data_IF_997575810644
#
_entry.id   IF_997575810644
#
_cell.length_a   1.000
_cell.length_b   1.000
_cell.length_c   1.000
_cell.angle_alpha   90.00
_cell.angle_beta   90.00
_cell.angle_gamma   90.00
#
_symmetry.space_group_name_H-M   'P 1'
#
loop_
_entity.id
_entity.type
_entity.pdbx_description
1 polymer ?
#
# COMPACT_ATOMS: atom_id res chain seq x y z
N UNK A 1 -50.60 -60.18 11.79
CA UNK A 1 -50.04 -58.89 12.78
C UNK A 1 -49.71 -58.22 11.30
N UNK A 2 -50.24 -56.99 11.43
CA UNK A 2 -50.67 -56.38 10.34
C UNK A 2 -50.99 -56.78 8.68
N UNK A 3 -51.75 -55.71 8.04
CA UNK A 3 -53.24 -55.59 7.46
C UNK A 3 -52.47 -54.99 6.04
N UNK A 4 -53.25 -54.77 4.78
CA UNK A 4 -52.85 -54.77 3.62
C UNK A 4 -53.31 -52.93 2.92
N UNK A 5 -52.86 -52.58 2.05
CA UNK A 5 -54.08 -52.80 1.07
C UNK A 5 -53.12 -51.68 -0.39
N UNK A 6 -53.71 -51.86 -1.74
CA UNK A 6 -53.21 -51.19 -2.84
C UNK A 6 -54.28 -49.85 -3.37
N UNK A 7 -54.02 -49.27 -4.38
CA UNK A 7 -54.62 -48.60 -5.79
C UNK A 7 -53.55 -48.09 -6.40
N UNK A 8 -54.40 -47.90 -7.51
CA UNK A 8 -53.37 -47.12 -8.97
C UNK A 8 -54.35 -45.91 -9.17
N UNK A 9 -53.28 -45.22 -9.94
CA UNK A 9 -54.51 -44.68 -11.28
C UNK A 9 -52.66 -43.93 -12.28
N UNK A 10 -53.00 -43.76 -13.52
CA UNK A 10 -52.31 -43.42 -14.53
C UNK A 10 -53.21 -42.37 -15.51
N UNK A 11 -53.20 -42.01 -16.55
CA UNK A 11 -51.78 -41.53 -17.44
C UNK A 11 -51.30 -40.47 -17.89
N UNK A 12 -50.32 -40.35 -18.67
CA UNK A 12 -50.12 -39.52 -19.75
C UNK A 12 -50.49 -39.45 -20.74
N UNK A 13 -51.10 -38.66 -21.84
CA UNK A 13 -51.68 -38.13 -23.03
C UNK A 13 -51.34 -36.53 -23.54
N UNK A 14 -50.20 -36.42 -24.73
CA UNK A 14 -50.38 -35.81 -25.66
C UNK A 14 -50.89 -34.24 -25.51
N UNK A 15 -50.12 -33.39 -25.97
CA UNK A 15 -50.20 -32.00 -26.97
C UNK A 15 -51.08 -30.71 -26.22
N UNK A 16 -50.91 -29.43 -27.04
CA UNK A 16 -50.62 -28.72 -27.83
C UNK A 16 -49.48 -28.02 -27.35
N UNK A 17 -48.71 -26.96 -28.33
CA UNK A 17 -48.91 -26.51 -30.03
C UNK A 17 -47.26 -26.64 -30.47
N UNK A 18 -47.24 -25.76 -31.60
CA UNK A 18 -46.16 -25.30 -32.29
C UNK A 18 -46.44 -23.86 -32.66
N UNK A 19 -45.55 -23.45 -33.69
CA UNK A 19 -44.76 -23.73 -34.73
C UNK A 19 -43.48 -23.13 -34.90
N UNK A 20 -42.43 -23.53 -35.84
CA UNK A 20 -41.96 -23.37 -36.92
C UNK A 20 -41.04 -22.18 -37.14
N UNK A 21 -39.93 -22.12 -37.72
CA UNK A 21 -38.87 -21.33 -38.81
C UNK A 21 -39.25 -20.29 -38.84
N UNK A 22 -38.44 -19.10 -39.15
CA UNK A 22 -37.54 -19.37 -40.40
C UNK A 22 -36.10 -19.01 -40.60
N UNK A 23 -34.86 -18.91 -41.24
CA UNK A 23 -34.10 -18.13 -41.89
C UNK A 23 -33.60 -17.57 -42.63
N UNK A 24 -33.81 -16.13 -42.87
CA UNK A 24 -33.95 -15.44 -44.38
C UNK A 24 -32.41 -14.34 -43.46
N UNK A 25 -31.51 -14.35 -44.76
CA UNK A 25 -30.51 -13.42 -44.66
C UNK A 25 -31.00 -11.62 -45.73
N UNK A 26 -30.32 -10.82 -45.94
CA UNK A 26 -30.04 -9.85 -46.72
C UNK A 26 -30.75 -8.69 -46.68
N UNK A 27 -30.18 -7.31 -46.61
CA UNK A 27 -30.25 -6.15 -46.96
C UNK A 27 -30.44 -5.09 -46.84
N UNK A 28 -29.60 -4.03 -46.58
CA UNK A 28 -29.94 -2.54 -46.88
C UNK A 28 -30.50 -1.50 -45.52
N UNK A 29 -30.16 -0.83 -45.57
CA UNK A 29 -31.06 0.20 -44.66
C UNK A 29 -29.80 1.23 -43.47
N UNK A 30 -28.74 1.92 -43.91
CA UNK A 30 -27.89 3.13 -43.22
C UNK A 30 -29.43 3.76 -42.21
N UNK A 31 -29.27 4.59 -41.12
CA UNK A 31 -29.51 5.53 -40.88
C UNK A 31 -28.80 5.86 -39.59
N UNK A 32 -28.27 7.40 -39.04
CA UNK A 32 -28.29 7.49 -37.42
C UNK A 32 -26.76 6.99 -36.67
N UNK A 33 -25.81 6.92 -37.80
CA UNK A 33 -24.04 7.01 -37.34
C UNK A 33 -23.85 8.78 -36.86
N UNK A 34 -24.26 9.15 -35.92
CA UNK A 34 -24.30 10.98 -35.57
C UNK A 34 -23.27 11.01 -34.40
N UNK A 35 -22.52 12.06 -34.22
CA UNK A 35 -21.95 12.00 -33.24
C UNK A 35 -20.39 11.11 -33.06
N UNK A 36 -19.46 11.07 -33.55
CA UNK A 36 -18.34 11.19 -33.31
C UNK A 36 -17.91 12.45 -33.48
N UNK A 37 -16.76 12.64 -32.37
CA UNK A 37 -16.15 14.10 -31.84
C UNK A 37 -17.18 14.75 -31.16
N UNK A 38 -17.21 14.86 -30.01
CA UNK A 38 -17.09 15.96 -28.67
C UNK A 38 -17.22 15.14 -27.37
N UNK A 39 -15.81 15.46 -27.44
CA UNK A 39 -15.83 14.17 -25.56
C UNK A 39 -14.91 14.69 -24.75
N UNK A 40 -14.46 16.11 -25.55
CA UNK A 40 -14.06 17.11 -24.59
C UNK A 40 -14.94 17.85 -24.16
N UNK A 41 -14.68 18.54 -22.88
CA UNK A 41 -15.31 20.14 -22.13
C UNK A 41 -16.80 19.70 -21.29
N UNK A 42 -17.04 18.31 -20.80
CA UNK A 42 -17.96 17.90 -19.44
C UNK A 42 -17.58 17.15 -18.71
N UNK A 43 -16.01 17.78 -18.10
CA UNK A 43 -15.67 17.31 -16.61
C UNK A 43 -15.20 18.49 -15.96
N UNK A 44 -14.96 19.77 -16.46
CA UNK A 44 -14.53 20.85 -15.80
C UNK A 44 -15.28 21.98 -15.40
N UNK A 45 -16.60 21.92 -14.85
CA UNK A 45 -17.64 22.96 -14.80
C UNK A 45 -18.51 22.58 -13.62
N UNK A 46 -17.77 22.10 -12.66
CA UNK A 46 -18.60 22.40 -11.25
C UNK A 46 -18.02 22.79 -10.01
N UNK A 47 -16.41 23.25 -10.57
CA UNK A 47 -15.99 24.23 -9.37
C UNK A 47 -15.11 25.72 -9.81
N UNK A 48 -15.82 26.44 -9.57
CA UNK A 48 -15.58 27.72 -10.74
C UNK A 48 -16.72 28.87 -10.20
N UNK A 49 -16.90 29.66 -8.59
CA UNK A 49 -17.87 30.46 -8.31
C UNK A 49 -18.11 30.36 -6.80
N UNK A 50 -16.95 30.82 -6.05
CA UNK A 50 -17.23 31.70 -4.53
C UNK A 50 -15.87 32.37 -4.11
N UNK A 51 -15.47 33.56 -4.95
CA UNK A 51 -14.26 34.51 -4.17
C UNK A 51 -15.18 36.01 -4.31
N UNK A 52 -15.42 36.45 -3.26
CA UNK A 52 -15.78 37.58 -2.67
C UNK A 52 -16.14 37.82 -1.62
N UNK A 53 -14.87 37.99 -0.52
CA UNK A 53 -15.15 39.42 0.42
C UNK A 53 -13.97 39.61 0.62
N UNK A 54 -13.63 41.04 0.40
CA UNK A 54 -12.46 41.67 0.79
C UNK A 54 -12.69 42.17 2.43
N UNK A 55 -11.82 41.64 3.32
CA UNK A 55 -10.72 43.07 4.49
C UNK A 55 -9.82 43.36 4.53
N UNK A 56 -9.78 44.61 4.57
CA UNK A 56 -8.36 45.02 4.17
C UNK A 56 -8.25 45.46 5.67
N UNK A 57 -7.07 45.00 6.24
CA UNK A 57 -5.99 45.88 7.43
C UNK A 57 -4.51 45.33 6.82
N UNK A 58 -3.69 46.09 7.04
CA UNK A 58 -2.05 46.35 7.42
C UNK A 58 -1.36 46.02 5.93
N UNK A 59 -1.45 46.66 5.23
CA UNK A 59 0.00 47.65 4.54
C UNK A 59 0.00 48.72 5.10
N UNK A 60 1.52 48.56 5.82
CA UNK A 60 2.03 49.94 6.56
C UNK A 60 3.02 49.95 7.05
N UNK A 61 4.10 48.62 7.21
CA UNK A 61 5.45 49.16 8.45
C UNK A 61 6.40 48.37 7.86
N UNK A 62 7.06 48.66 6.35
CA UNK A 62 8.46 48.82 6.22
C UNK A 62 8.87 50.25 5.64
N UNK A 63 9.31 50.91 5.77
CA UNK A 63 10.23 51.76 5.59
C UNK A 63 10.53 53.02 6.25
N UNK A 64 12.05 52.45 7.13
CA UNK A 64 13.01 53.25 7.90
C UNK A 64 14.03 53.00 8.10
N UNK A 65 15.09 52.52 7.27
CA UNK A 65 16.63 53.31 7.69
C UNK A 65 17.29 52.55 6.54
N UNK A 66 18.22 53.61 5.20
CA UNK A 66 19.72 53.24 4.66
C UNK A 66 20.59 53.27 5.64
N UNK A 67 21.45 52.24 6.61
CA UNK A 67 22.79 52.68 6.13
C UNK A 67 23.56 51.61 5.44
N UNK A 68 24.50 52.20 5.06
CA UNK A 68 25.82 51.54 3.78
C UNK A 68 26.66 50.63 4.41
N UNK A 69 27.29 49.43 4.03
CA UNK A 69 28.22 48.65 3.43
C UNK A 69 28.38 47.85 2.84
N UNK A 70 29.57 48.11 1.57
CA UNK A 70 29.88 47.15 0.79
C UNK A 70 30.77 45.84 1.11
N UNK A 71 29.88 44.70 0.66
CA UNK A 71 30.25 43.35 0.53
C UNK A 71 29.49 42.89 -0.30
N UNK A 72 30.35 41.26 -1.07
CA UNK A 72 30.25 41.78 -2.49
C UNK A 72 28.72 40.79 -3.05
N UNK A 73 28.70 40.99 -4.41
CA UNK A 73 27.66 40.34 -5.00
C UNK A 73 27.34 38.81 -5.04
N UNK A 74 28.55 38.03 -4.99
CA UNK A 74 29.00 36.42 -5.28
C UNK A 74 27.77 36.11 -3.95
N UNK A 75 27.39 36.48 -2.96
CA UNK A 75 26.63 36.00 -1.74
C UNK A 75 25.00 35.54 -2.05
N UNK A 76 24.64 37.22 -2.84
CA UNK A 76 23.15 37.14 -3.42
C UNK A 76 22.80 36.44 -4.28
N UNK A 77 24.18 35.90 -4.93
CA UNK A 77 23.91 35.20 -6.18
C UNK A 77 23.83 33.56 -5.37
N UNK A 78 24.73 33.20 -4.79
CA UNK A 78 24.34 31.64 -4.21
C UNK A 78 23.56 31.81 -2.68
N UNK A 79 22.86 32.09 -2.09
CA UNK A 79 21.95 32.61 -1.64
C UNK A 79 20.02 32.44 -2.53
N UNK A 80 20.32 33.23 -3.88
CA UNK A 80 19.15 32.92 -4.68
C UNK A 80 19.23 31.49 -5.51
N UNK A 81 20.68 31.00 -5.78
CA UNK A 81 20.62 29.65 -6.55
C UNK A 81 20.13 28.86 -5.16
N UNK A 82 20.87 28.96 -3.96
CA UNK A 82 20.36 27.66 -2.83
C UNK A 82 18.72 27.84 -2.63
N UNK A 83 18.24 29.46 -3.04
CA UNK A 83 16.39 29.54 -2.92
C UNK A 83 16.06 28.83 -3.83
N UNK A 84 16.25 28.63 -5.48
CA UNK A 84 16.00 28.40 -6.20
C UNK A 84 15.98 26.68 -6.37
N UNK A 85 16.94 26.71 -5.71
CA UNK A 85 17.27 24.62 -5.49
C UNK A 85 16.43 24.44 -4.39
N UNK A 86 16.33 24.67 -3.26
CA UNK A 86 15.18 24.78 -2.37
C UNK A 86 13.85 24.43 -2.89
N UNK A 87 13.63 25.77 -3.62
CA UNK A 87 11.95 25.81 -4.41
C UNK A 87 11.63 24.75 -5.61
N UNK A 88 12.86 23.97 -6.34
CA UNK A 88 12.50 23.18 -7.30
C UNK A 88 12.87 22.06 -6.37
N UNK A 89 13.62 21.45 -5.28
CA UNK A 89 13.21 20.15 -5.17
C UNK A 89 11.80 20.34 -4.08
N UNK A 90 11.13 21.42 -3.38
CA UNK A 90 9.73 21.58 -2.65
C UNK A 90 9.13 20.98 -4.51
N UNK A 91 9.19 22.24 -5.38
CA UNK A 91 8.36 21.77 -6.70
C UNK A 91 8.17 20.19 -6.91
N UNK A 92 9.41 19.42 -7.08
CA UNK A 92 10.24 18.24 -7.49
C UNK A 92 9.42 16.70 -6.25
N UNK A 93 9.14 17.68 -5.30
CA UNK A 93 8.52 16.65 -4.07
C UNK A 93 6.98 17.02 -4.06
N UNK A 94 6.77 18.22 -4.32
CA UNK A 94 4.87 18.40 -4.87
C UNK A 94 4.62 17.99 -5.66
N UNK A 95 5.44 17.46 -7.17
CA UNK A 95 4.92 17.11 -8.36
C UNK A 95 5.05 15.24 -7.83
N UNK A 96 5.90 14.56 -7.21
CA UNK A 96 5.90 13.88 -6.65
C UNK A 96 4.85 13.21 -6.00
N UNK A 97 4.06 14.37 -5.60
CA UNK A 97 3.29 13.81 -4.27
C UNK A 97 1.75 13.96 -5.05
N UNK A 98 1.63 14.38 -6.14
CA UNK A 98 0.25 14.59 -7.10
C UNK A 98 0.13 13.93 -8.32
N UNK A 99 0.87 12.02 -7.71
CA UNK A 99 0.17 11.09 -8.34
C UNK A 99 0.91 9.95 -7.11
N UNK A 100 0.64 9.87 -5.63
CA UNK A 100 0.90 9.36 -5.05
C UNK A 100 -0.53 8.67 -4.33
N UNK A 101 -0.62 7.43 -5.16
CA UNK A 101 -2.08 6.62 -4.57
C UNK A 101 -1.20 5.34 -4.03
N UNK A 102 -1.42 4.88 -2.61
CA UNK A 102 -0.83 3.71 -2.57
C UNK A 102 -1.43 2.73 -2.96
N UNK A 103 -0.62 1.27 -3.51
CA UNK A 103 -0.76 0.13 -3.61
C UNK A 103 -0.76 -0.84 -3.08
N UNK A 104 0.20 -0.48 -2.26
CA UNK A 104 0.93 -1.78 -1.19
C UNK A 104 0.80 -1.66 0.36
N UNK A 105 0.72 -2.24 1.23
CA UNK A 105 0.67 -1.94 2.97
C UNK A 105 1.13 -2.84 3.27
N UNK A 106 1.72 -2.60 4.44
CA UNK A 106 1.75 -3.33 5.95
C UNK A 106 0.94 -3.62 6.72
N UNK A 107 0.42 -5.47 7.06
CA UNK A 107 -0.50 -5.65 7.62
C UNK A 107 -0.35 -6.96 8.48
N UNK A 108 -0.80 -6.42 10.08
CA UNK A 108 -1.16 -7.09 10.42
C UNK A 108 -2.09 -8.06 11.05
N UNK A 109 -2.49 -9.78 10.23
CA UNK A 109 -3.23 -9.94 9.87
C UNK A 109 -4.49 -10.41 11.36
N UNK A 110 -5.44 -10.33 11.23
CA UNK A 110 -6.50 -10.84 12.51
C UNK A 110 -6.63 -12.25 12.16
N UNK A 111 -6.21 -13.49 13.32
CA UNK A 111 -5.40 -14.68 13.09
C UNK A 111 -7.31 -15.20 13.89
N UNK A 112 -7.36 -14.58 15.86
CA UNK A 112 -8.09 -14.66 16.71
C UNK A 112 -9.70 -15.15 15.70
N UNK A 113 -10.32 -16.34 15.99
CA UNK A 113 -11.59 -16.84 15.45
C UNK A 113 -12.72 -15.64 16.24
N UNK A 114 -12.29 -16.05 17.28
CA UNK A 114 -13.27 -15.21 18.18
C UNK A 114 -13.88 -13.84 17.29
N UNK A 115 -12.12 -12.84 17.23
CA UNK A 115 -12.22 -11.57 17.01
C UNK A 115 -13.59 -11.87 15.37
N UNK A 116 -12.64 -12.60 14.78
CA UNK A 116 -13.41 -12.73 13.03
C UNK A 116 -15.21 -13.04 13.23
N UNK A 117 -15.39 -14.06 14.21
CA UNK A 117 -16.84 -14.73 15.12
C UNK A 117 -17.50 -13.35 14.94
N UNK A 118 -16.94 -12.77 16.20
CA UNK A 118 -17.51 -11.45 16.49
C UNK A 118 -18.06 -10.16 15.49
N UNK A 119 -17.14 -10.27 14.45
CA UNK A 119 -17.08 -8.78 13.72
C UNK A 119 -18.23 -9.79 12.51
N UNK A 120 -18.60 -11.29 12.46
CA UNK A 120 -19.49 -11.43 11.31
C UNK A 120 -20.78 -11.50 12.09
N UNK A 121 -21.02 -11.38 13.73
CA UNK A 121 -22.27 -11.12 14.31
C UNK A 121 -22.49 -9.94 13.99
N UNK A 122 -21.62 -8.66 14.20
CA UNK A 122 -21.92 -7.86 14.03
C UNK A 122 -22.44 -7.13 12.59
N UNK A 123 -21.45 -7.55 11.69
CA UNK A 123 -21.97 -7.71 9.97
C UNK A 123 -23.34 -8.13 9.99
N UNK A 124 -23.41 -9.21 10.33
CA UNK A 124 -24.75 -10.13 10.26
C UNK A 124 -26.31 -9.09 10.81
N UNK A 125 -26.50 -8.89 12.12
CA UNK A 125 -27.23 -7.91 12.61
C UNK A 125 -26.98 -6.58 11.87
N UNK A 126 -26.04 -6.01 11.02
CA UNK A 126 -26.39 -4.59 10.29
C UNK A 126 -27.40 -4.80 9.11
N UNK A 127 -26.63 -6.28 8.41
CA UNK A 127 -27.43 -6.60 7.37
C UNK A 127 -29.03 -7.01 7.46
N UNK A 128 -29.00 -7.40 8.37
CA UNK A 128 -30.50 -7.59 9.01
C UNK A 128 -31.48 -6.20 9.35
N UNK A 129 -31.02 -4.72 9.43
CA UNK A 129 -31.52 -3.97 9.33
C UNK A 129 -31.58 -3.33 7.85
N UNK A 130 -30.94 -3.17 6.82
CA UNK A 130 -30.40 -3.07 5.68
C UNK A 130 -29.49 -3.99 5.05
N UNK A 131 -30.04 -4.41 3.60
CA UNK A 131 -29.26 -5.90 3.00
C UNK A 131 -28.12 -5.26 2.19
N UNK A 132 -28.59 -3.86 1.81
CA UNK A 132 -28.16 -2.86 0.51
C UNK A 132 -26.77 -2.92 0.51
N UNK A 133 -26.50 -2.90 2.37
CA UNK A 133 -24.94 -3.06 2.57
C UNK A 133 -24.31 -4.09 2.25
N UNK A 134 -24.67 -5.19 2.00
CA UNK A 134 -23.78 -6.80 1.69
C UNK A 134 -21.98 -6.22 1.09
N UNK A 135 -22.85 -5.52 -0.05
CA UNK A 135 -21.42 -5.25 -0.98
C UNK A 135 -20.35 -4.08 -0.33
N UNK A 136 -20.68 -3.11 0.86
CA UNK A 136 -19.90 -2.48 1.48
C UNK A 136 -18.76 -3.65 3.05
N UNK A 137 -19.67 -4.47 2.67
CA UNK A 137 -18.61 -5.29 4.10
C UNK A 137 -17.49 -5.85 3.47
N UNK A 138 -16.35 -5.63 4.57
CA UNK A 138 -14.77 -6.50 4.36
C UNK A 138 -15.41 -8.07 4.56
N UNK A 139 -14.59 -8.83 3.34
CA UNK A 139 -15.11 -10.40 3.78
C UNK A 139 -13.68 -10.66 4.65
N UNK A 140 -14.46 -11.83 5.41
CA UNK A 140 -13.89 -12.18 6.71
C UNK A 140 -12.40 -12.69 7.03
N UNK A 141 -12.01 -13.72 5.63
CA UNK A 141 -10.51 -13.53 5.63
C UNK A 141 -10.00 -12.50 5.16
N UNK A 142 -10.55 -11.34 5.15
CA UNK A 142 -9.32 -9.99 4.93
C UNK A 142 -9.27 -9.14 5.80
N UNK A 143 -9.66 -9.73 7.47
CA UNK A 143 -9.79 -8.37 8.68
C UNK A 143 -8.18 -8.54 8.75
N UNK A 144 -7.59 -7.38 9.49
CA UNK A 144 -6.35 -7.16 9.26
C UNK A 144 -6.26 -5.46 10.25
N UNK A 145 -5.46 -5.06 10.69
CA UNK A 145 -4.64 -3.41 10.92
C UNK A 145 -3.79 -3.63 9.74
N UNK A 146 -4.02 -2.21 9.17
CA UNK A 146 -3.09 -1.50 8.36
C UNK A 146 -2.15 -0.75 9.51
N UNK A 147 -0.61 -0.92 8.88
CA UNK A 147 0.39 -0.63 9.94
C UNK A 147 0.62 0.29 9.37
N UNK A 148 1.31 0.14 7.79
CA UNK A 148 2.11 1.73 6.86
C UNK A 148 1.22 1.04 5.50
N UNK A 149 0.93 2.17 4.37
CA UNK A 149 0.97 2.10 3.56
C UNK A 149 1.97 2.83 2.48
N UNK A 150 2.02 2.14 1.20
CA UNK A 150 3.28 2.33 0.72
C UNK A 150 2.74 2.65 -1.17
N UNK A 151 3.60 3.36 -1.92
CA UNK A 151 3.32 3.04 -3.15
C UNK A 151 4.41 2.25 -3.96
N UNK A 152 4.71 1.07 -4.59
CA UNK A 152 5.21 0.46 -4.91
C UNK A 152 5.58 0.57 -6.84
N UNK A 153 5.88 0.77 -7.72
CA UNK A 153 5.64 0.70 -8.75
C UNK A 153 6.01 -0.33 -10.00
N UNK A 154 6.80 -1.22 -9.29
CA UNK A 154 7.49 -2.33 -10.96
C UNK A 154 8.09 -3.64 -9.32
N UNK A 155 8.52 -4.24 -10.05
CA UNK A 155 9.26 -5.62 -9.58
C UNK A 155 10.97 -5.26 -8.60
N UNK A 156 11.48 -4.82 -9.25
CA UNK A 156 12.55 -4.26 -8.45
C UNK A 156 12.14 -3.35 -7.26
N UNK A 157 10.71 -2.35 -7.18
CA UNK A 157 10.49 -1.81 -5.70
C UNK A 157 9.99 -2.91 -4.98
N UNK A 158 9.19 -3.94 -5.61
CA UNK A 158 8.31 -4.83 -4.28
C UNK A 158 9.67 -5.62 -4.15
N UNK A 159 10.65 -6.20 -4.64
CA UNK A 159 12.04 -6.80 -4.10
C UNK A 159 12.50 -5.86 -3.29
N UNK A 160 13.07 -4.70 -3.03
CA UNK A 160 13.40 -3.79 -2.26
C UNK A 160 12.10 -3.55 -0.93
N UNK A 161 11.08 -3.80 -1.44
CA UNK A 161 10.19 -3.63 -0.24
C UNK A 161 10.34 -5.00 0.60
N UNK A 162 10.06 -6.29 0.34
CA UNK A 162 10.47 -7.59 0.73
C UNK A 162 12.08 -7.23 1.71
N UNK A 163 12.73 -6.39 1.06
CA UNK A 163 14.05 -6.29 1.90
C UNK A 163 14.04 -5.07 2.99
N UNK A 164 13.26 -4.24 2.96
CA UNK A 164 12.72 -3.39 3.65
C UNK A 164 11.78 -3.96 4.93
N UNK A 165 10.97 -5.12 4.64
CA UNK A 165 10.59 -5.60 5.88
C UNK A 165 10.98 -5.98 6.18
N UNK A 166 12.21 -7.32 6.12
CA UNK A 166 12.76 -8.21 6.88
C UNK A 166 14.07 -7.32 7.44
N UNK A 167 14.26 -5.77 6.93
CA UNK A 167 15.31 -5.13 7.71
C UNK A 167 14.68 -4.71 9.09
N UNK A 168 12.89 -4.48 8.80
CA UNK A 168 12.28 -4.10 9.63
C UNK A 168 12.12 -4.70 11.20
N UNK A 169 12.19 -6.24 10.69
CA UNK A 169 12.24 -7.45 11.99
C UNK A 169 12.97 -6.90 13.24
N UNK A 170 14.75 -6.72 13.01
CA UNK A 170 15.10 -6.67 14.60
C UNK A 170 14.68 -5.45 15.18
N UNK A 171 14.14 -4.29 14.22
CA UNK A 171 13.50 -2.90 15.60
C UNK A 171 12.09 -3.30 16.00
N UNK A 172 11.37 -4.52 15.37
CA UNK A 172 10.16 -4.95 16.16
C UNK A 172 10.86 -5.58 17.35
N UNK A 173 11.59 -6.59 17.31
CA UNK A 173 12.08 -7.23 18.80
C UNK A 173 12.78 -6.59 19.37
N UNK A 174 13.29 -5.58 19.16
CA UNK A 174 13.87 -4.63 20.29
C UNK A 174 13.40 -3.56 20.86
N UNK A 175 11.50 -3.14 19.83
CA UNK A 175 10.87 -2.65 20.58
C UNK A 175 9.89 -3.04 21.38
N UNK A 176 9.69 -4.58 20.96
CA UNK A 176 9.12 -5.61 22.17
C UNK A 176 9.73 -6.19 22.91
N UNK A 177 10.97 -6.54 23.05
CA UNK A 177 12.54 -6.63 24.05
C UNK A 177 12.00 -8.07 24.98
N UNK A 178 11.18 -8.64 23.75
CA UNK A 178 10.76 -9.91 23.91
C UNK A 178 9.44 -10.10 24.60
N UNK A 179 8.57 -9.56 24.85
CA UNK A 179 7.14 -9.34 25.54
C UNK A 179 6.52 -9.46 24.18
N UNK A 180 5.22 -10.26 24.48
CA UNK A 180 3.83 -10.25 23.70
C UNK A 180 3.22 -9.36 22.92
N UNK A 181 3.39 -8.62 21.84
CA UNK A 181 2.17 -7.37 21.68
C UNK A 181 0.76 -8.02 21.45
N UNK A 182 -0.03 -7.88 22.83
CA UNK A 182 -1.37 -7.94 22.32
C UNK A 182 -2.98 -7.12 22.35
N UNK A 183 -3.11 -7.11 21.01
CA UNK A 183 -4.09 -6.28 20.43
C UNK A 183 -6.05 -6.39 21.21
N UNK A 184 -5.96 -5.63 22.05
CA UNK A 184 -7.74 -6.13 22.93
C UNK A 184 -8.57 -4.65 21.88
N UNK A 185 -9.54 -5.91 21.06
CA UNK A 185 -10.73 -4.84 20.26
C UNK A 185 -11.71 -5.01 21.17
N UNK A 186 -12.37 -3.73 21.14
CA UNK A 186 -13.39 -3.24 22.31
C UNK A 186 -14.26 -2.02 21.65
N UNK A 187 -15.58 -2.64 21.10
CA UNK A 187 -16.19 -1.34 20.80
C UNK A 187 -16.08 -0.77 18.97
N UNK A 188 -16.97 0.09 18.97
CA UNK A 188 -17.50 0.41 16.87
C UNK A 188 -17.56 1.74 17.19
N UNK A 189 -16.99 2.07 15.90
CA UNK A 189 -16.65 3.18 15.22
C UNK A 189 -16.53 3.66 14.17
N UNK A 190 -16.43 4.53 13.68
CA UNK A 190 -16.77 5.18 12.02
C UNK A 190 -15.67 6.38 11.79
N UNK A 191 -15.02 6.32 10.38
CA UNK A 191 -14.53 7.49 10.00
C UNK A 191 -15.81 8.33 8.80
N UNK A 192 -15.81 9.15 9.44
CA UNK A 192 -17.03 10.26 8.41
C UNK A 192 -18.07 9.90 8.25
N UNK A 193 -18.45 8.72 8.85
CA UNK A 193 -20.07 7.31 8.55
C UNK A 193 -19.26 6.95 6.87
N UNK A 194 -18.14 6.58 6.42
CA UNK A 194 -18.35 6.43 5.45
C UNK A 194 -17.08 4.76 5.61
N UNK A 195 -16.91 4.72 6.72
CA UNK A 195 -15.87 3.70 7.11
C UNK A 195 -16.13 2.95 7.96
N UNK A 196 -16.69 1.82 8.61
CA UNK A 196 -17.10 1.44 9.93
C UNK A 196 -15.85 0.17 9.99
N UNK A 197 -15.14 0.37 11.60
CA UNK A 197 -14.36 -0.64 12.25
C UNK A 197 -14.69 -0.47 13.49
N UNK A 198 -14.06 -1.54 14.05
CA UNK A 198 -13.73 -2.07 15.34
C UNK A 198 -12.65 -1.30 16.30
N UNK A 199 -12.77 -0.57 17.45
CA UNK A 199 -11.77 -0.33 17.64
C UNK A 199 -10.86 -1.19 18.76
N UNK A 200 -9.43 -0.58 18.53
CA UNK A 200 -8.35 -0.73 19.58
C UNK A 200 -8.59 -0.31 20.98
N UNK A 201 -8.81 -1.02 21.80
CA UNK A 201 -8.64 -0.55 23.09
C UNK A 201 -7.83 0.20 23.17
N UNK A 202 -7.74 1.32 24.34
CA UNK A 202 -6.94 2.20 25.22
C UNK A 202 -6.08 0.94 26.63
N UNK A 203 -4.69 1.59 26.08
CA UNK A 203 -3.76 0.88 26.99
C UNK A 203 -2.57 0.77 26.70
N UNK A 204 -1.55 -0.32 27.26
CA UNK A 204 -0.07 -0.12 27.23
C UNK A 204 0.93 -0.17 25.77
N UNK A 205 -0.70 -1.55 25.25
CA UNK A 205 -0.32 -1.84 24.05
C UNK A 205 -0.33 -0.88 22.82
N UNK A 206 -0.96 0.40 22.89
CA UNK A 206 -0.80 1.20 21.81
C UNK A 206 0.51 2.10 21.90
N UNK A 207 1.49 2.16 22.73
CA UNK A 207 2.50 2.95 22.32
C UNK A 207 4.13 1.68 21.49
N UNK A 208 3.89 0.53 22.01
CA UNK A 208 5.00 -0.37 21.08
C UNK A 208 4.37 -0.72 19.95
N UNK A 209 2.74 -0.67 19.38
CA UNK A 209 2.23 -0.17 18.43
C UNK A 209 2.37 1.15 17.31
N UNK A 210 2.36 2.19 18.13
CA UNK A 210 2.93 3.35 17.16
C UNK A 210 4.60 3.64 17.09
N UNK A 211 5.18 2.93 17.93
CA UNK A 211 6.95 3.23 17.41
C UNK A 211 6.98 1.73 16.24
N UNK A 212 6.26 0.67 16.48
CA UNK A 212 6.56 -0.62 15.20
C UNK A 212 5.93 0.68 14.07
N UNK A 213 4.97 1.13 13.94
CA UNK A 213 4.59 1.87 13.09
C UNK A 213 5.26 3.09 12.09
N UNK A 214 6.32 4.09 13.51
CA UNK A 214 7.07 4.99 12.91
C UNK A 214 7.95 4.33 12.61
N UNK A 215 8.73 2.66 13.20
CA UNK A 215 10.35 2.27 12.18
C UNK A 215 9.79 1.62 11.18
N UNK A 216 8.80 1.24 10.84
CA UNK A 216 8.28 0.58 9.66
C UNK A 216 8.20 1.84 8.77
N UNK A 217 7.90 2.83 8.82
CA UNK A 217 7.37 4.35 7.60
C UNK A 217 8.89 4.67 7.85
N UNK A 218 9.79 4.94 9.00
CA UNK A 218 11.15 5.48 8.65
C UNK A 218 12.24 4.22 7.56
N UNK A 219 12.11 3.01 7.92
CA UNK A 219 12.80 1.62 7.73
C UNK A 219 12.85 1.69 5.89
N UNK A 220 11.20 2.03 5.34
CA UNK A 220 10.58 2.17 4.11
C UNK A 220 10.98 3.31 3.28
N UNK A 221 10.89 4.54 4.55
CA UNK A 221 11.73 6.00 3.37
C UNK A 221 13.15 6.11 3.23
N UNK A 222 13.78 5.13 4.38
CA UNK A 222 15.50 5.48 3.97
C UNK A 222 15.67 4.62 2.88
N UNK A 223 14.78 3.52 2.65
CA UNK A 223 14.97 2.86 1.04
C UNK A 223 14.40 3.60 -0.04
N UNK A 224 14.13 5.06 -0.12
CA UNK A 224 13.38 5.87 -0.74
C UNK A 224 11.96 6.07 -1.10
N UNK A 225 10.55 4.64 -0.47
CA UNK A 225 9.66 4.22 -1.01
C UNK A 225 8.60 5.94 -0.50
N UNK A 226 7.87 5.90 -1.26
CA UNK A 226 6.56 6.90 -0.93
C UNK A 226 5.80 5.82 0.18
N UNK A 227 5.74 6.38 1.47
CA UNK A 227 5.50 5.49 2.83
C UNK A 227 4.99 6.32 3.53
N UNK A 228 3.81 5.88 4.22
CA UNK A 228 2.91 6.87 4.98
C UNK A 228 1.74 7.36 4.45
N UNK A 229 1.26 8.46 5.23
CA UNK A 229 -0.12 9.12 5.41
C UNK A 229 0.74 10.42 6.57
N UNK A 230 0.13 11.66 5.39
CA UNK A 230 0.19 13.19 6.16
C UNK A 230 -0.82 12.93 7.73
N UNK A 231 -1.30 12.07 8.19
CA UNK A 231 -2.50 11.68 9.01
C UNK A 231 -1.64 11.29 10.09
N UNK A 232 -1.83 11.33 11.58
CA UNK A 232 -1.74 10.61 12.43
C UNK A 232 -1.90 8.63 12.44
N UNK A 233 -1.42 8.19 12.32
CA UNK A 233 -1.88 6.67 12.39
C UNK A 233 -2.75 6.26 13.45
N UNK A 234 -3.97 5.62 13.38
CA UNK A 234 -4.87 5.31 13.71
C UNK A 234 -5.16 3.63 13.50
N UNK A 235 -4.74 2.78 14.60
CA UNK A 235 -4.72 1.39 14.05
C UNK A 235 -6.42 0.96 14.07
N UNK A 236 -6.81 0.55 13.50
CA UNK A 236 -8.90 0.10 13.32
C UNK A 236 -8.99 -0.64 12.40
N UNK A 237 -9.77 -1.53 13.50
CA UNK A 237 -10.15 -2.85 12.10
C UNK A 237 -11.06 -3.12 11.56
N UNK A 238 -11.33 -2.63 10.20
CA UNK A 238 -12.51 -2.63 9.21
C UNK A 238 -13.42 -3.67 9.05
N UNK A 239 -14.55 -2.96 9.43
CA UNK A 239 -15.52 -4.18 8.88
C UNK A 239 -16.64 -3.84 7.87
N UNK A 240 -16.50 -2.83 7.56
CA UNK A 240 -17.28 -2.25 6.16
C UNK A 240 -16.53 -0.73 5.83
N UNK A 241 -16.88 -0.70 4.66
CA UNK A 241 -16.31 0.96 3.56
C UNK A 241 -17.14 1.24 2.57
N UNK A 242 -18.39 2.33 2.68
CA UNK A 242 -18.86 2.71 1.29
C UNK A 242 -18.65 3.23 0.36
N UNK A 243 -17.35 3.37 0.15
CA UNK A 243 -16.33 3.36 -1.05
C UNK A 243 -16.39 2.30 -2.07
N UNK A 244 -17.33 0.90 -1.56
CA UNK A 244 -16.57 -0.59 -2.08
C UNK A 244 -18.11 -0.24 -3.04
N UNK A 245 -19.24 0.67 -2.77
CA UNK A 245 -20.66 0.63 -3.40
C UNK A 245 -21.37 1.73 -3.26
N UNK A 246 -20.46 2.58 -4.23
CA UNK A 246 -20.25 4.26 -4.80
C UNK A 246 -22.46 4.80 -5.25
N UNK A 247 -23.05 3.28 -5.87
CA UNK A 247 -23.92 3.32 -6.44
C UNK A 247 -24.97 3.49 -4.98
N UNK A 248 -24.71 3.25 -4.15
CA UNK A 248 -26.07 3.26 -2.96
C UNK A 248 -26.18 4.52 -2.54
N UNK A 249 -24.89 5.55 -2.80
CA UNK A 249 -25.26 7.19 -2.35
C UNK A 249 -26.40 7.51 -3.37
N UNK A 250 -26.78 6.81 -4.41
CA UNK A 250 -27.76 7.55 -5.65
C UNK A 250 -28.38 7.17 -4.96
N UNK A 251 -28.89 6.04 -4.03
CA UNK A 251 -29.95 4.96 -3.64
C UNK A 251 -30.47 5.48 -2.07
N UNK A 252 -29.93 6.37 -1.86
CA UNK A 252 -29.99 7.84 -0.22
C UNK A 252 -28.87 7.23 0.94
N UNK A 253 -28.21 6.36 0.73
CA UNK A 253 -27.39 5.73 1.56
C UNK A 253 -26.34 6.25 1.18
N UNK A 254 -25.99 7.65 2.08
CA UNK A 254 -24.94 8.54 2.10
C UNK A 254 -23.73 8.10 3.19
N UNK A 255 -24.43 7.82 4.10
CA UNK A 255 -23.60 7.40 5.34
C UNK A 255 -23.97 6.23 5.93
N UNK A 256 -22.77 5.97 6.74
CA UNK A 256 -23.46 4.66 8.15
C UNK A 256 -24.22 5.08 9.05
N UNK A 257 -25.40 4.65 9.39
CA UNK A 257 -26.60 5.41 10.70
C UNK A 257 -25.62 4.55 12.04
N UNK A 258 -25.49 5.11 12.84
CA UNK A 258 -25.13 4.67 14.40
C UNK A 258 -26.16 3.78 14.49
N UNK A 259 -27.32 3.67 14.69
CA UNK A 259 -28.42 3.02 14.72
C UNK A 259 -27.69 1.01 14.61
N UNK A 260 -27.48 1.51 13.50
CA UNK A 260 -26.95 -0.64 12.65
C UNK A 260 -26.09 -0.78 13.82
N UNK A 261 -25.23 -0.15 14.65
CA UNK A 261 -23.89 -1.00 15.33
C UNK A 261 -24.29 -0.37 16.92
N UNK A 262 -25.62 0.13 17.46
CA UNK A 262 -25.66 0.70 18.54
C UNK A 262 -25.46 -0.89 19.67
N UNK A 263 -26.09 -1.97 19.29
CA UNK A 263 -25.82 -3.24 20.25
C UNK A 263 -24.11 -3.00 20.46
N UNK A 264 -23.46 -2.83 19.67
CA UNK A 264 -21.81 -3.11 19.66
C UNK A 264 -21.16 -2.02 20.14
N UNK A 265 -21.46 -0.88 20.22
CA UNK A 265 -20.56 0.24 21.14
C UNK A 265 -19.92 -0.02 22.02
N UNK A 266 -19.96 -0.78 23.03
CA UNK A 266 -18.75 -1.37 23.82
C UNK A 266 -18.71 -3.24 23.89
N UNK A 267 -19.02 -3.47 22.92
CA UNK A 267 -18.68 -4.95 22.80
C UNK A 267 -17.73 -5.18 22.61
N UNK A 268 -16.93 -6.22 23.32
CA UNK A 268 -15.48 -6.84 23.07
C UNK A 268 -15.69 -8.23 22.13
N UNK A 269 -14.61 -8.08 21.47
CA UNK A 269 -14.49 -8.74 20.00
C UNK A 269 -13.54 -9.72 20.56
N UNK A 270 -12.27 -9.49 21.36
CA UNK A 270 -11.58 -10.75 21.73
C UNK A 270 -9.96 -9.51 21.66
N UNK A 271 -9.20 -10.22 21.80
CA UNK A 271 -7.21 -10.08 21.57
C UNK A 271 -6.69 -10.48 20.38
N UNK A 272 -5.96 -9.91 19.60
CA UNK A 272 -5.36 -10.35 18.49
C UNK A 272 -3.84 -10.32 19.28
N UNK A 273 -2.90 -11.32 18.85
CA UNK A 273 -1.67 -11.34 19.44
C UNK A 273 -0.69 -11.02 18.13
N UNK A 274 0.10 -10.21 17.85
CA UNK A 274 0.81 -9.64 16.88
C UNK A 274 2.05 -10.76 16.61
N UNK A 275 1.69 -11.74 16.09
CA UNK A 275 2.62 -12.77 15.59
C UNK A 275 3.03 -12.51 14.20
N UNK A 276 2.54 -11.62 13.35
CA UNK A 276 3.50 -11.69 12.01
C UNK A 276 3.00 -10.51 10.71
N UNK A 277 3.71 -9.49 10.53
CA UNK A 277 3.38 -8.30 9.52
C UNK A 277 3.77 -9.07 8.15
N UNK A 278 2.60 -8.85 7.39
CA UNK A 278 2.56 -8.86 6.00
C UNK A 278 3.17 -7.36 4.96
N UNK A 279 3.55 -7.63 3.71
CA UNK A 279 3.81 -7.31 2.53
C UNK A 279 2.78 -7.23 1.85
N UNK A 280 1.71 -6.65 1.64
CA UNK A 280 0.19 -7.19 0.89
C UNK A 280 -0.03 -6.21 -0.10
N UNK A 281 0.00 -6.49 -1.45
CA UNK A 281 -0.93 -5.94 -2.29
C UNK A 281 -2.44 -5.95 -2.13
N UNK A 282 -2.75 -4.15 -2.32
CA UNK A 282 -4.28 -3.66 -2.76
C UNK A 282 -4.73 -4.20 -3.95
N UNK A 283 -4.10 -4.68 -4.88
CA UNK A 283 -4.87 -4.79 -5.78
C UNK A 283 -4.88 -6.03 -7.10
N UNK A 284 -3.19 -7.03 -6.51
CA UNK A 284 -3.21 -8.45 -6.98
C UNK A 284 -4.68 -9.10 -6.37
N UNK A 285 -4.70 -10.15 -7.34
CA UNK A 285 -5.92 -11.05 -6.76
C UNK A 285 -5.17 -11.36 -5.61
N UNK A 286 -6.41 -11.46 -4.65
CA UNK A 286 -6.70 -12.16 -3.36
C UNK A 286 -6.47 -13.66 -3.11
N UNK A 287 -5.94 -14.41 -2.35
CA UNK A 287 -5.72 -15.46 -1.89
C UNK A 287 -7.03 -16.44 -1.92
N UNK A 288 -6.79 -17.79 -1.80
CA UNK A 288 -8.26 -18.57 -1.87
C UNK A 288 -8.72 -19.02 -0.66
N UNK A 289 -8.14 -18.05 0.57
CA UNK A 289 -9.17 -17.97 1.47
C UNK A 289 -9.52 -16.48 2.13
N UNK A 290 -9.21 -15.57 0.97
CA UNK A 290 -9.78 -14.11 1.09
C UNK A 290 -9.04 -13.35 1.31
N UNK A 291 -7.80 -13.58 1.60
CA UNK A 291 -6.57 -12.18 2.59
C UNK A 291 -5.98 -11.97 1.20
N UNK A 292 -5.40 -11.02 1.75
CA UNK A 292 -4.84 -10.10 0.65
C UNK A 292 -3.48 -10.56 -0.25
N UNK A 293 -3.23 -10.65 -1.39
CA UNK A 293 -2.09 -11.33 -1.99
C UNK A 293 -0.60 -10.49 -1.09
N UNK A 294 0.11 -11.59 -0.22
CA UNK A 294 1.11 -11.28 -0.07
C UNK A 294 2.31 -11.59 -0.43
N UNK A 295 3.37 -9.96 -0.57
CA UNK A 295 4.50 -10.20 -1.77
C UNK A 295 5.52 -11.29 -0.12
N UNK A 296 5.41 -10.65 0.50
CA UNK A 296 6.62 -11.71 2.05
C UNK A 296 5.82 -10.99 3.69
N UNK A 297 6.42 -11.97 3.97
CA UNK A 297 6.23 -11.71 5.76
C UNK A 297 7.42 -12.13 6.61
N UNK A 298 7.08 -10.95 7.41
CA UNK A 298 8.26 -11.42 8.87
C UNK A 298 7.36 -12.11 9.96
N UNK A 299 7.96 -13.21 10.68
CA UNK A 299 7.96 -13.85 12.03
C UNK A 299 7.64 -13.15 13.07
N UNK A 300 7.08 -12.63 14.29
CA UNK A 300 7.41 -11.92 15.52
C UNK A 300 7.17 -12.80 16.56
N UNK A 301 7.92 -12.93 17.67
CA UNK A 301 7.69 -13.61 19.09
C UNK A 301 8.44 -15.33 18.90
N UNK A 302 9.00 -15.90 18.11
CA UNK A 302 9.68 -16.88 17.49
C UNK A 302 11.38 -16.67 18.15
N UNK A 303 10.90 -17.26 19.17
CA UNK A 303 12.37 -17.74 20.06
C UNK A 303 13.31 -18.42 18.65
N UNK A 304 14.79 -18.19 19.05
CA UNK A 304 15.71 -18.34 18.01
C UNK A 304 16.36 -20.05 18.35
N UNK A 305 15.37 -20.72 18.19
CA UNK A 305 15.12 -22.27 18.12
C UNK A 305 13.91 -22.83 18.10
N UNK A 306 12.86 -22.08 16.94
CA UNK A 306 11.96 -23.32 16.02
C UNK A 306 12.49 -22.96 14.67
N UNK A 307 12.63 -24.34 13.88
CA UNK A 307 13.50 -24.24 12.78
C UNK A 307 12.78 -23.79 11.60
N UNK A 308 13.29 -22.84 11.04
CA UNK A 308 12.11 -22.28 9.90
C UNK A 308 11.54 -23.44 9.10
N UNK A 309 10.39 -23.33 8.87
CA UNK A 309 9.27 -24.51 7.51
C UNK A 309 9.86 -24.19 6.79
N UNK A 310 10.09 -25.56 5.93
CA UNK A 310 10.81 -25.95 4.79
C UNK A 310 10.34 -25.15 3.25
N UNK A 311 9.02 -24.41 3.73
CA UNK A 311 8.08 -23.72 2.79
C UNK A 311 8.91 -22.54 2.69
N UNK A 312 9.20 -22.02 3.43
CA UNK A 312 9.46 -20.49 4.26
C UNK A 312 10.98 -20.60 3.84
N UNK A 313 11.88 -22.09 4.09
CA UNK A 313 13.13 -22.02 3.60
C UNK A 313 13.62 -22.01 2.20
N UNK A 314 12.14 -23.06 1.34
CA UNK A 314 12.42 -22.86 -0.10
C UNK A 314 12.04 -21.68 -0.63
N UNK A 315 11.54 -20.56 -0.06
CA UNK A 315 11.11 -19.36 -0.49
C UNK A 315 12.21 -18.32 -0.41
N UNK A 316 13.12 -18.46 0.99
CA UNK A 316 14.28 -17.52 1.03
C UNK A 316 15.62 -18.18 0.14
N UNK A 317 15.58 -19.31 0.09
CA UNK A 317 16.85 -19.75 -0.96
C UNK A 317 16.86 -18.78 -2.23
N UNK A 318 15.19 -19.52 -2.55
CA UNK A 318 15.03 -19.23 -3.59
C UNK A 318 15.54 -17.86 -4.41
N UNK A 319 14.92 -16.67 -3.37
CA UNK A 319 15.22 -15.73 -3.11
C UNK A 319 16.29 -15.02 -3.37
N UNK A 320 17.28 -15.84 -2.59
CA UNK A 320 18.88 -15.23 -2.35
C UNK A 320 19.33 -15.59 -3.33
N UNK A 321 19.26 -16.60 -4.24
CA UNK A 321 19.71 -17.04 -5.27
C UNK A 321 19.07 -16.36 -6.22
N UNK A 322 17.83 -15.88 -6.62
CA UNK A 322 17.77 -14.79 -7.24
C UNK A 322 18.24 -13.62 -7.73
N UNK A 323 18.07 -13.07 -6.22
CA UNK A 323 18.69 -11.57 -5.85
C UNK A 323 20.34 -11.54 -6.15
N UNK A 324 20.88 -13.18 -5.95
CA UNK A 324 22.30 -12.90 -6.70
C UNK A 324 22.56 -12.91 -7.94
N UNK A 325 21.87 -13.84 -8.73
CA UNK A 325 21.62 -13.66 -10.24
C UNK A 325 21.22 -12.37 -10.63
N UNK A 326 20.88 -11.98 -9.88
CA UNK A 326 20.40 -10.36 -10.35
C UNK A 326 21.66 -9.32 -10.47
N UNK A 327 22.24 -9.39 -9.08
CA UNK A 327 23.51 -8.85 -9.25
C UNK A 327 24.34 -9.03 -10.01
N UNK A 328 25.00 -10.43 -10.41
CA UNK A 328 25.75 -10.81 -11.24
C UNK A 328 25.21 -10.48 -12.45
N UNK A 329 24.44 -10.41 -13.42
CA UNK A 329 23.73 -10.10 -14.48
C UNK A 329 24.12 -8.77 -14.62
N UNK A 330 23.73 -8.11 -13.71
CA UNK A 330 23.97 -6.37 -13.84
C UNK A 330 25.44 -6.06 -13.56
N UNK A 331 26.01 -6.70 -12.74
CA UNK A 331 27.74 -6.32 -12.84
C UNK A 331 28.15 -6.54 -14.20
N UNK A 332 27.98 -7.62 -15.21
CA UNK A 332 28.19 -7.87 -16.08
C UNK A 332 28.05 -7.44 -17.37
N UNK A 333 26.85 -6.70 -17.08
CA UNK A 333 26.35 -5.45 -17.95
C UNK A 333 27.08 -4.63 -18.03
N UNK A 334 27.48 -3.73 -16.20
CA UNK A 334 27.94 -2.55 -15.93
C UNK A 334 29.70 -2.93 -16.64
N UNK A 335 30.38 -4.26 -16.61
CA UNK A 335 31.74 -4.49 -16.88
C UNK A 335 31.86 -4.44 -18.49
N UNK A 336 31.08 -5.17 -18.98
CA UNK A 336 31.23 -5.06 -20.32
C UNK A 336 30.63 -3.95 -21.42
N UNK A 337 29.67 -3.08 -20.55
CA UNK A 337 29.51 -1.34 -21.50
C UNK A 337 30.93 -0.58 -21.03
N UNK A 338 31.15 -0.76 -19.63
CA UNK A 338 32.70 -0.06 -19.61
C UNK A 338 33.62 -0.22 -20.53
N UNK A 339 33.99 -1.69 -20.45
CA UNK A 339 35.33 -1.68 -21.19
C UNK A 339 34.55 -1.58 -22.72
N UNK A 340 33.53 -0.76 -23.03
CA UNK A 340 33.42 -0.60 -24.52
C UNK A 340 33.79 0.55 -25.64
N UNK A 341 34.64 1.34 -24.51
CA UNK A 341 35.38 2.71 -25.00
C UNK A 341 36.69 2.50 -25.18
N UNK A 342 37.01 2.66 -26.44
CA UNK A 342 38.44 2.63 -27.05
C UNK A 342 39.50 3.66 -26.31
N UNK A 343 40.43 3.41 -25.29
CA UNK A 343 41.57 4.43 -25.32
C UNK A 343 42.31 4.49 -26.13
N UNK A 344 42.07 6.08 -26.75
CA UNK A 344 42.40 6.53 -27.49
C UNK A 344 44.10 6.90 -27.75
N UNK A 345 45.32 6.40 -28.76
CA UNK A 345 45.97 6.48 -28.66
C UNK A 345 47.18 7.55 -28.64
N UNK A 346 48.46 7.88 -27.71
CA UNK A 346 48.97 8.84 -28.33
C UNK A 346 50.93 8.10 -27.89
N UNK A 347 51.43 8.41 -29.31
CA UNK A 347 52.66 7.57 -29.10
C UNK A 347 53.99 8.27 -28.88
N UNK A 348 54.54 7.61 -28.26
CA UNK A 348 56.70 8.41 -28.34
C UNK A 348 56.76 8.95 -27.28
N UNK A 349 58.38 8.74 -26.82
CA UNK A 349 59.27 8.16 -27.66
C UNK A 349 59.94 7.53 -26.42
N UNK A 350 61.05 6.14 -27.06
CA UNK A 350 62.46 5.36 -26.35
C UNK A 350 63.12 6.86 -26.47
N UNK A 351 63.96 6.73 -25.64
CA UNK A 351 65.24 6.98 -25.77
C UNK A 351 66.63 6.20 -24.92
N UNK A 352 67.48 5.82 -24.93
CA UNK A 352 68.71 5.20 -24.23
C UNK A 352 69.73 5.86 -23.29
N UNK A 353 69.95 5.43 -22.61
CA UNK A 353 71.75 5.43 -22.32
C UNK A 353 71.68 5.00 -20.33
N UNK A 354 72.12 3.82 -20.31
CA UNK A 354 73.08 3.72 -19.47
C UNK A 354 74.61 3.95 -18.73
N UNK A 355 74.90 3.38 -17.70
CA UNK A 355 75.87 3.22 -17.07
C UNK A 355 75.83 3.34 -15.44
N UNK A 356 76.57 1.39 -15.38
CA UNK A 356 77.44 1.93 -13.68
C UNK A 356 76.17 1.65 -12.63
N UNK A 357 76.39 0.86 -11.76
CA UNK A 357 77.53 -0.33 -11.79
C UNK A 357 78.52 0.13 -10.47
N UNK A 358 78.49 -0.28 -9.14
CA UNK A 358 78.97 -0.30 -8.00
C UNK A 358 78.43 -1.10 -6.66
N UNK A 359 79.23 -2.25 -5.84
CA UNK A 359 78.62 -3.36 -4.83
C UNK A 359 78.87 -2.24 -3.46
N UNK A 360 78.14 -2.61 -2.56
CA UNK A 360 77.92 -2.48 -1.51
C UNK A 360 77.38 -3.00 -0.28
N UNK A 361 77.83 -4.33 -0.18
CA UNK A 361 77.42 -5.33 0.84
C UNK A 361 77.97 -4.99 1.99
N UNK A 362 77.08 -4.87 2.82
CA UNK A 362 77.28 -5.58 4.45
C UNK A 362 76.18 -5.42 5.78
N UNK A 363 75.93 -6.30 5.84
CA UNK A 363 75.25 -6.76 7.50
C UNK A 363 75.57 -5.34 8.52
N UNK A 364 74.26 -5.32 9.62
CA UNK A 364 74.02 -4.63 10.52
C UNK A 364 73.39 -5.17 11.76
N UNK A 365 73.42 -6.11 12.57
CA UNK A 365 72.72 -6.89 13.34
C UNK A 365 71.10 -5.98 14.17
#
# INVERSE_FOLDING_TARGET
>A
MQSPKYLLWGPLQKSLLGPAFDVKMTLMGDWYLYSACFLCLFVWFFFGLNYLCLNTSDILLFDFFSLVTDAPHINLERSKENERISKDQIKKRKKKQKGYQPNYFLSIPITNKEITRGIKILQNAILQQDERLAKAMTSDGSFHITLLVMQLLNEDEVNLGIGALLELKPFVEEILQGKELILPFQGVDTFGNQVGFVKLAEGHHINPLLEIAEAAKRTFQEKGFMAGENRSFKPHLTFMKLSRTPWLRRKGVKKIDPKFYEKFISHTFGEEMVHRIDLCSMLKKKQSNGYYHCESSIVIGAKNGGEPDDAELLRLSKRLVENAVLKAVQQYLEETQSRGKPADGSSGKARAADRGGADGDQSGR
#
